data_IF_543991002469
#
_entry.id   IF_543991002469
#
_cell.length_a   1.000
_cell.length_b   1.000
_cell.length_c   1.000
_cell.angle_alpha   90.00
_cell.angle_beta   90.00
_cell.angle_gamma   90.00
#
_symmetry.space_group_name_H-M   'P 1'
#
loop_
_entity.id
_entity.type
_entity.pdbx_description
1 polymer ?
#
# COMPACT_ATOMS: atom_id res chain seq x y z
N UNK A 1 -3.19 -9.73 7.80
CA UNK A 1 -2.77 -8.27 7.53
C UNK A 1 -3.87 -8.47 8.22
N UNK A 2 -4.31 -6.56 8.66
CA UNK A 2 -6.09 -6.79 9.22
C UNK A 2 -6.45 -5.85 8.03
N UNK A 3 -7.85 -6.05 7.85
CA UNK A 3 -8.84 -5.98 6.85
C UNK A 3 -9.85 -4.78 7.45
N UNK A 4 -9.56 -3.46 7.62
CA UNK A 4 -10.45 -2.53 8.86
C UNK A 4 -10.29 -1.32 7.63
N UNK A 5 -9.90 -1.40 6.80
CA UNK A 5 -9.76 -0.07 5.84
C UNK A 5 -9.27 0.06 4.56
N UNK A 6 -9.89 0.61 3.69
CA UNK A 6 -8.93 0.98 1.99
C UNK A 6 -7.68 1.26 2.33
N UNK A 7 -6.83 0.72 2.51
CA UNK A 7 -5.72 0.86 2.79
C UNK A 7 -4.76 0.54 1.15
N UNK A 8 -3.49 0.50 1.12
CA UNK A 8 -2.35 0.16 0.31
C UNK A 8 -3.29 -1.59 0.14
N UNK A 9 -2.19 -2.37 0.86
CA UNK A 9 -2.47 -3.94 1.31
C UNK A 9 -3.31 -4.44 1.40
N UNK A 10 -4.30 -3.80 1.80
CA UNK A 10 -5.83 -4.05 2.06
C UNK A 10 -6.73 -4.45 0.85
N UNK A 11 -6.43 -3.39 0.21
CA UNK A 11 -6.96 -3.08 -1.21
C UNK A 11 -6.39 -4.46 -2.21
N UNK A 12 -5.30 -4.37 -2.15
CA UNK A 12 -4.59 -5.10 -3.04
C UNK A 12 -5.02 -6.75 -2.61
N UNK A 13 -5.12 -7.26 -1.36
CA UNK A 13 -5.85 -8.36 -0.98
C UNK A 13 -7.47 -8.77 -1.60
N UNK A 14 -7.79 -7.66 -1.44
CA UNK A 14 -9.24 -7.72 -1.79
C UNK A 14 -9.32 -7.77 -3.64
N UNK A 15 -8.30 -7.54 -4.15
CA UNK A 15 -8.17 -7.28 -5.85
C UNK A 15 -7.58 -8.52 -6.32
N UNK A 16 -6.60 -9.79 -5.30
CA UNK A 16 -6.15 -10.72 -5.50
C UNK A 16 -7.44 -11.78 -4.96
N UNK A 17 -8.69 -11.02 -4.17
CA UNK A 17 -9.42 -12.27 -3.81
C UNK A 17 -10.59 -12.36 -4.61
N UNK A 18 -10.88 -11.05 -5.63
CA UNK A 18 -11.85 -10.56 -6.40
C UNK A 18 -11.28 -11.40 -7.95
N UNK A 19 -10.03 -11.40 -7.99
CA UNK A 19 -9.68 -12.18 -9.00
C UNK A 19 -9.26 -13.38 -8.94
N UNK A 20 -8.94 -14.27 -8.30
CA UNK A 20 -9.17 -15.34 -8.07
C UNK A 20 -10.54 -16.11 -7.85
N UNK A 21 -11.49 -15.50 -7.49
CA UNK A 21 -13.05 -15.84 -7.11
C UNK A 21 -13.46 -16.06 -9.29
N UNK A 22 -12.72 -14.75 -9.64
CA UNK A 22 -13.19 -15.14 -11.16
C UNK A 22 -12.90 -15.91 -11.62
N UNK A 23 -11.40 -16.07 -11.37
CA UNK A 23 -10.70 -17.41 -11.95
C UNK A 23 -10.92 -18.89 -11.57
N UNK A 24 -12.16 -18.88 -10.86
CA UNK A 24 -12.83 -20.15 -10.58
C UNK A 24 -12.32 -20.82 -8.95
N UNK A 25 -11.30 -20.34 -8.46
CA UNK A 25 -10.96 -20.37 -6.59
C UNK A 25 -11.52 -20.00 -6.03
N UNK A 26 -11.76 -20.72 -4.79
CA UNK A 26 -12.18 -20.35 -3.27
C UNK A 26 -11.29 -19.92 -2.68
N UNK A 27 -10.87 -18.29 -2.50
CA UNK A 27 -10.16 -17.28 -1.37
C UNK A 27 -10.60 -17.59 -0.30
N UNK A 28 -10.22 -17.69 0.58
CA UNK A 28 -10.74 -17.39 2.08
C UNK A 28 -9.92 -16.21 2.67
N UNK A 29 -10.27 -15.54 2.84
CA UNK A 29 -9.36 -13.92 3.91
C UNK A 29 -9.27 -14.01 4.82
N UNK A 30 -8.21 -14.62 5.73
CA UNK A 30 -8.05 -14.28 7.12
C UNK A 30 -7.25 -13.19 7.40
N UNK A 31 -8.12 -12.31 8.68
CA UNK A 31 -7.80 -11.07 8.79
C UNK A 31 -8.09 -11.08 10.48
N UNK A 32 -6.86 -10.91 11.60
CA UNK A 32 -7.05 -10.96 13.19
C UNK A 32 -7.91 -9.64 13.64
N UNK A 33 -7.56 -8.44 12.40
CA UNK A 33 -9.12 -7.29 13.27
C UNK A 33 -9.62 -7.18 11.65
N UNK A 34 -10.79 -6.73 11.42
CA UNK A 34 -11.80 -6.98 10.79
C UNK A 34 -12.76 -5.64 10.71
N UNK A 35 -13.24 -4.81 9.66
CA UNK A 35 -13.88 -3.19 9.86
C UNK A 35 -14.62 -3.56 8.68
N UNK A 36 -14.79 -2.22 8.41
CA UNK A 36 -15.70 -1.60 6.69
C UNK A 36 -15.37 -2.62 5.51
N UNK A 37 -14.55 -2.65 4.92
CA UNK A 37 -13.94 -3.30 3.78
C UNK A 37 -13.98 -4.81 4.05
N UNK A 38 -13.68 -5.79 5.31
CA UNK A 38 -14.05 -7.02 5.59
C UNK A 38 -15.74 -7.31 5.51
N UNK A 39 -16.33 -6.33 5.94
CA UNK A 39 -18.27 -6.09 5.52
C UNK A 39 -17.90 -5.90 4.49
N UNK A 40 -17.85 -4.96 3.76
CA UNK A 40 -18.11 -4.72 2.44
C UNK A 40 -17.33 -5.86 1.24
N UNK A 41 -16.86 -6.48 1.65
CA UNK A 41 -16.05 -7.57 0.67
C UNK A 41 -16.89 -9.13 1.13
N UNK A 42 -17.36 -9.38 2.41
CA UNK A 42 -18.83 -10.22 2.96
C UNK A 42 -19.96 -9.69 1.90
N UNK A 43 -20.00 -8.85 1.44
CA UNK A 43 -21.55 -8.59 1.10
C UNK A 43 -21.48 -8.67 -0.99
N UNK A 44 -19.60 -8.19 -0.97
CA UNK A 44 -19.14 -9.06 -2.18
C UNK A 44 -19.74 -10.70 -2.32
N UNK A 45 -19.56 -11.09 -1.44
CA UNK A 45 -19.67 -12.68 -1.29
C UNK A 45 -18.34 -13.51 -0.96
N UNK A 46 -17.29 -12.38 -0.60
CA UNK A 46 -15.79 -13.47 -0.20
C UNK A 46 -15.89 -13.93 1.29
N UNK A 47 -15.51 -14.93 1.19
CA UNK A 47 -15.15 -15.90 3.26
C UNK A 47 -14.13 -14.70 3.65
N UNK A 48 -14.51 -14.17 4.55
CA UNK A 48 -13.63 -13.41 5.32
C UNK A 48 -13.67 -14.04 7.58
N UNK A 49 -12.40 -14.00 7.51
CA UNK A 49 -12.70 -14.62 8.49
C UNK A 49 -11.50 -13.92 9.42
N UNK A 50 -11.43 -14.25 10.57
CA UNK A 50 -10.71 -13.45 12.09
C UNK A 50 -10.03 -15.13 12.77
N UNK A 51 -10.40 -15.92 12.66
CA UNK A 51 -10.04 -17.20 13.40
C UNK A 51 -10.37 -18.10 12.35
N UNK A 52 -8.82 -18.56 12.39
CA UNK A 52 -8.30 -20.11 11.40
C UNK A 52 -9.30 -21.61 11.69
N UNK A 53 -9.55 -20.97 12.70
CA UNK A 53 -10.69 -22.46 13.24
C UNK A 53 -11.55 -22.66 12.60
N UNK A 54 -12.26 -21.03 11.80
CA UNK A 54 -13.32 -20.76 10.86
C UNK A 54 -12.89 -20.92 9.36
N UNK A 55 -11.92 -21.54 9.10
CA UNK A 55 -11.44 -21.67 7.42
C UNK A 55 -12.23 -23.41 7.25
N UNK A 56 -13.49 -23.31 6.22
CA UNK A 56 -13.86 -24.69 6.01
C UNK A 56 -13.45 -25.99 5.37
N UNK A 57 -12.28 -25.63 5.22
CA UNK A 57 -11.39 -26.52 4.83
C UNK A 57 -9.79 -26.28 5.02
N UNK A 58 -8.55 -27.58 4.70
CA UNK A 58 -7.13 -27.54 4.48
C UNK A 58 -7.06 -26.70 3.26
N UNK A 59 -6.60 -25.45 3.23
CA UNK A 59 -5.81 -24.42 1.89
C UNK A 59 -5.32 -25.67 1.10
N UNK A 60 -4.93 -25.38 -0.16
CA UNK A 60 -4.15 -26.00 -1.28
C UNK A 60 -2.70 -25.20 -0.98
N UNK A 61 -2.67 -23.99 -0.91
CA UNK A 61 -1.44 -22.95 -0.92
C UNK A 61 -2.16 -21.68 0.97
N UNK A 62 -1.60 -21.24 0.77
CA UNK A 62 -1.51 -20.50 1.99
C UNK A 62 -0.42 -18.85 1.13
N UNK A 63 -1.18 -17.90 0.29
CA UNK A 63 -1.13 -16.70 0.58
C UNK A 63 -0.76 -15.97 1.34
N UNK A 64 0.64 -15.84 1.71
CA UNK A 64 0.97 -15.01 3.11
C UNK A 64 1.81 -13.54 3.12
N UNK A 65 1.10 -12.81 4.07
CA UNK A 65 1.61 -11.75 4.24
C UNK A 65 1.46 -10.88 5.49
N UNK A 66 2.45 -10.14 6.20
CA UNK A 66 2.73 -9.95 7.64
C UNK A 66 3.35 -10.95 8.32
N UNK A 67 4.05 -10.80 9.08
CA UNK A 67 5.05 -11.59 9.45
C UNK A 67 3.56 -12.89 10.84
N UNK A 68 3.22 -12.13 11.67
CA UNK A 68 2.32 -12.32 12.81
C UNK A 68 1.71 -13.33 12.21
N UNK A 69 0.44 -12.81 11.66
CA UNK A 69 -0.67 -13.81 10.54
C UNK A 69 -0.11 -14.70 9.81
N UNK A 70 1.28 -14.70 9.47
CA UNK A 70 1.63 -16.11 8.60
C UNK A 70 2.37 -16.93 9.62
N UNK A 71 2.80 -16.41 10.74
CA UNK A 71 2.90 -17.13 11.64
C UNK A 71 1.64 -18.38 12.13
N UNK A 72 0.72 -17.76 12.38
CA UNK A 72 -0.40 -18.41 12.80
C UNK A 72 -1.05 -19.16 11.38
N UNK A 73 -1.15 -18.67 10.33
CA UNK A 73 -1.53 -19.58 9.63
C UNK A 73 -1.06 -20.74 9.46
N UNK A 74 0.07 -20.34 9.57
CA UNK A 74 1.55 -21.75 9.72
C UNK A 74 1.08 -22.39 10.42
N UNK A 75 1.53 -22.80 11.70
CA UNK A 75 1.01 -23.11 13.00
C UNK A 75 -0.54 -23.75 12.55
N UNK A 76 -1.73 -23.07 12.29
CA UNK A 76 -3.09 -23.80 12.00
C UNK A 76 -2.98 -24.80 10.52
N UNK A 77 -2.05 -25.16 9.84
CA UNK A 77 -2.14 -25.35 8.78
C UNK A 77 -0.39 -26.32 8.45
N UNK A 78 0.20 -26.73 9.01
CA UNK A 78 1.60 -26.71 9.05
C UNK A 78 2.10 -27.52 7.54
N UNK A 79 1.24 -28.41 6.83
CA UNK A 79 1.48 -29.13 5.73
C UNK A 79 0.98 -28.43 4.47
N UNK A 80 0.65 -27.17 4.69
CA UNK A 80 0.11 -26.60 3.48
C UNK A 80 1.48 -25.39 3.17
N UNK A 81 1.82 -25.58 1.94
CA UNK A 81 2.74 -24.79 1.48
C UNK A 81 2.31 -23.35 1.31
N UNK A 82 3.42 -22.30 1.78
CA UNK A 82 3.35 -20.77 1.81
C UNK A 82 3.92 -20.29 0.80
N UNK A 83 3.61 -19.21 0.30
CA UNK A 83 4.27 -18.18 -0.73
C UNK A 83 4.27 -16.57 0.03
N UNK A 84 5.41 -15.95 0.80
CA UNK A 84 5.25 -15.11 1.51
C UNK A 84 5.34 -13.45 0.75
N UNK A 85 4.63 -12.43 0.52
CA UNK A 85 4.64 -11.39 -0.01
C UNK A 85 5.04 -10.19 0.97
N UNK A 86 6.00 -9.43 0.13
CA UNK A 86 7.00 -8.40 0.64
C UNK A 86 6.24 -7.49 -0.05
N UNK A 87 5.23 -6.49 0.56
CA UNK A 87 4.52 -5.56 0.28
C UNK A 87 6.09 -3.63 0.48
N UNK A 88 6.65 -4.06 1.03
CA UNK A 88 7.26 -2.92 1.82
C UNK A 88 9.00 -3.06 1.95
N UNK A 89 9.36 -2.70 1.57
CA UNK A 89 11.34 -2.38 1.89
C UNK A 89 11.32 -1.96 2.96
N UNK A 90 10.74 -1.72 3.80
CA UNK A 90 10.65 -0.77 4.80
C UNK A 90 10.58 -0.70 6.39
N UNK A 91 9.37 -1.71 6.02
CA UNK A 91 8.57 -1.91 7.37
C UNK A 91 8.97 -3.06 8.05
N UNK A 92 9.29 -3.70 9.37
CA UNK A 92 9.60 -4.87 9.76
C UNK A 92 8.57 -5.96 9.87
N UNK A 93 7.18 -5.15 10.60
CA UNK A 93 6.03 -5.99 9.97
C UNK A 93 6.19 -7.17 8.89
N UNK A 94 6.57 -6.54 7.61
CA UNK A 94 6.39 -6.94 6.70
C UNK A 94 8.11 -7.67 5.95
N UNK A 95 9.00 -7.71 7.19
CA UNK A 95 10.15 -8.55 6.57
C UNK A 95 10.35 -9.68 6.14
N UNK A 96 11.15 -9.92 5.05
CA UNK A 96 11.04 -11.62 4.55
C UNK A 96 11.14 -12.65 5.48
N UNK A 97 10.29 -13.76 5.99
CA UNK A 97 10.37 -14.95 6.16
C UNK A 97 11.21 -16.11 5.72
N UNK A 98 12.36 -16.22 6.65
CA UNK A 98 13.09 -17.98 5.85
C UNK A 98 12.08 -18.75 6.86
N UNK A 99 11.29 -19.89 6.65
CA UNK A 99 10.61 -20.90 6.81
C UNK A 99 11.14 -22.07 6.10
N UNK A 100 10.79 -23.45 6.05
CA UNK A 100 10.94 -24.03 5.48
C UNK A 100 9.56 -24.85 4.83
N UNK A 101 8.16 -23.92 5.26
CA UNK A 101 6.93 -24.43 4.55
C UNK A 101 6.68 -23.19 3.64
N UNK A 102 7.69 -22.12 3.90
CA UNK A 102 7.29 -20.76 2.24
C UNK A 102 7.98 -20.90 1.19
N UNK A 103 7.72 -21.98 0.20
CA UNK A 103 8.13 -22.42 -0.66
C UNK A 103 8.44 -21.48 -1.65
N UNK A 104 7.66 -20.35 -1.78
CA UNK A 104 8.07 -19.04 -2.87
C UNK A 104 7.76 -17.77 -2.08
N UNK A 105 8.85 -16.96 -2.60
CA UNK A 105 8.55 -15.48 -1.90
C UNK A 105 8.03 -14.57 -3.16
N UNK A 106 7.21 -13.44 -2.88
CA UNK A 106 6.73 -12.89 -3.90
C UNK A 106 7.51 -11.36 -3.26
N UNK A 107 8.53 -10.25 -4.36
CA UNK A 107 8.74 -8.83 -4.24
C UNK A 107 7.52 -7.81 -4.94
N UNK A 108 7.18 -7.30 -4.58
CA UNK A 108 6.00 -5.78 -5.02
C UNK A 108 6.81 -5.15 -5.57
N UNK A 109 8.23 -5.00 -5.77
CA UNK A 109 8.73 -4.04 -6.44
C UNK A 109 10.44 -4.43 -6.41
N UNK A 110 11.25 -3.45 -7.21
CA UNK A 110 12.49 -3.84 -6.58
C UNK A 110 13.20 -3.93 -5.64
N UNK A 111 13.02 -2.83 -4.88
CA UNK A 111 13.13 -2.46 -2.99
C UNK A 111 13.47 -4.00 -2.28
N UNK A 112 11.98 -4.00 -2.39
CA UNK A 112 10.97 -5.41 -2.06
C UNK A 112 12.24 -7.04 -2.48
N UNK A 113 12.48 -6.67 -3.26
CA UNK A 113 13.63 -7.42 -4.39
C UNK A 113 14.37 -7.57 -3.54
N UNK A 114 15.30 -6.89 -3.52
CA UNK A 114 16.46 -6.19 -3.01
C UNK A 114 16.83 -6.70 -1.33
N UNK A 115 15.36 -6.11 -0.59
CA UNK A 115 15.30 -6.64 0.76
C UNK A 115 14.84 -8.05 1.02
N UNK A 116 14.37 -8.77 -0.04
CA UNK A 116 14.52 -10.70 0.13
C UNK A 116 15.61 -10.65 -0.06
N UNK A 117 16.42 -10.39 -0.97
CA UNK A 117 17.75 -11.36 -1.23
C UNK A 117 18.57 -10.75 -0.30
N UNK A 118 18.55 -9.56 0.48
CA UNK A 118 19.27 -9.64 1.30
C UNK A 118 18.88 -9.98 2.82
N UNK A 119 17.76 -10.33 3.17
CA UNK A 119 17.47 -11.29 3.73
C UNK A 119 17.74 -12.96 4.08
N UNK A 120 18.59 -13.29 2.74
CA UNK A 120 18.91 -14.49 2.65
C UNK A 120 17.79 -15.23 1.60
N UNK A 121 17.05 -14.60 1.08
CA UNK A 121 16.08 -15.51 0.48
C UNK A 121 16.36 -15.85 -1.00
N UNK A 122 16.55 -16.94 -1.45
CA UNK A 122 17.05 -17.84 -2.21
C UNK A 122 16.64 -17.30 -3.81
N UNK A 123 17.48 -16.91 -4.83
CA UNK A 123 17.00 -16.16 -6.04
C UNK A 123 15.90 -17.26 -7.05
N UNK A 124 16.11 -18.54 -6.98
CA UNK A 124 15.43 -19.54 -7.59
C UNK A 124 13.99 -19.59 -6.85
N UNK A 125 13.35 -18.98 -5.68
CA UNK A 125 12.14 -18.82 -5.08
C UNK A 125 12.18 -18.20 -4.95
N UNK A 126 12.28 -16.62 -5.77
CA UNK A 126 11.81 -15.49 -5.49
C UNK A 126 11.27 -14.54 -6.75
N UNK A 127 9.90 -14.23 -7.00
CA UNK A 127 9.57 -13.57 -8.02
C UNK A 127 9.55 -12.31 -7.74
N UNK A 128 9.36 -11.38 -9.16
CA UNK A 128 8.98 -9.61 -8.83
C UNK A 128 7.13 -9.76 -9.28
N UNK A 129 6.56 -9.87 -8.95
CA UNK A 129 4.95 -9.41 -8.97
C UNK A 129 4.56 -7.98 -8.61
N UNK A 130 4.39 -7.24 -9.59
CA UNK A 130 3.80 -5.59 -9.56
C UNK A 130 2.07 -5.56 -9.45
N UNK A 131 1.73 -4.53 -8.62
CA UNK A 131 0.69 -4.01 -8.20
C UNK A 131 -0.30 -4.11 -9.86
N UNK A 132 -1.39 -4.72 -9.60
CA UNK A 132 -2.32 -4.92 -10.43
C UNK A 132 -3.38 -3.64 -10.49
N UNK A 133 -3.82 -2.89 -11.33
CA UNK A 133 -5.38 -2.21 -11.29
C UNK A 133 -6.34 -3.68 -11.93
N UNK A 134 -7.79 -3.07 -11.51
CA UNK A 134 -8.88 -3.89 -11.88
C UNK A 134 -9.10 -2.80 -12.79
N UNK A 135 -8.97 -3.40 -13.91
CA UNK A 135 -9.82 -3.08 -14.97
C UNK A 135 -11.59 -2.93 -15.25
N UNK A 136 -11.88 -3.71 -14.49
CA UNK A 136 -13.28 -3.70 -14.59
C UNK A 136 -13.98 -2.66 -13.54
N UNK A 137 -13.56 -2.39 -12.66
CA UNK A 137 -14.15 -1.47 -11.41
C UNK A 137 -13.11 -0.15 -11.92
N UNK A 138 -11.94 0.41 -12.27
CA UNK A 138 -11.49 1.15 -12.25
C UNK A 138 -11.83 1.53 -14.11
N UNK A 139 -12.75 1.86 -14.38
CA UNK A 139 -13.42 2.76 -15.91
C UNK A 139 -12.52 3.42 -16.47
N UNK A 140 -12.82 3.59 -18.14
CA UNK A 140 -12.04 4.74 -18.11
C UNK A 140 -12.35 6.02 -18.34
N UNK A 141 -12.19 7.01 -18.08
CA UNK A 141 -12.96 8.43 -18.62
C UNK A 141 -12.68 8.99 -19.91
N UNK A 142 -13.81 9.86 -19.77
CA UNK A 142 -13.07 10.39 -21.26
C UNK A 142 -12.18 11.37 -21.80
N UNK A 143 -12.01 12.05 -22.87
CA UNK A 143 -10.80 12.90 -23.23
C UNK A 143 -10.12 13.58 -21.97
N UNK A 144 -8.70 13.97 -22.29
CA UNK A 144 -8.57 15.04 -21.07
C UNK A 144 -8.24 16.10 -22.37
N UNK A 145 -8.28 17.65 -21.06
CA UNK A 145 -8.54 18.71 -21.48
C UNK A 145 -7.32 18.99 -21.90
N UNK A 146 -7.11 19.76 -23.19
CA UNK A 146 -5.63 20.73 -23.66
C UNK A 146 -4.98 20.92 -22.37
N UNK A 147 -5.25 21.42 -21.22
CA UNK A 147 -4.89 21.68 -19.96
C UNK A 147 -5.67 21.71 -18.98
N UNK A 148 -5.42 20.97 -17.91
CA UNK A 148 -5.74 20.44 -16.46
C UNK A 148 -6.48 21.38 -15.86
N UNK A 149 -7.62 20.90 -15.62
CA UNK A 149 -8.37 22.21 -14.43
C UNK A 149 -8.50 21.76 -12.97
N UNK A 150 -8.83 20.37 -13.18
CA UNK A 150 -9.13 19.71 -12.14
C UNK A 150 -8.32 18.59 -11.10
N UNK A 151 -7.45 19.06 -10.04
CA UNK A 151 -6.61 18.03 -9.60
C UNK A 151 -7.10 17.23 -8.41
N UNK A 152 -6.21 15.84 -7.95
CA UNK A 152 -6.82 14.98 -6.64
C UNK A 152 -5.25 14.81 -6.21
N UNK A 153 -5.12 14.89 -5.10
CA UNK A 153 -3.83 14.81 -4.62
C UNK A 153 -3.91 13.40 -3.39
N UNK A 154 -4.11 12.41 -3.55
CA UNK A 154 -4.03 10.90 -3.00
C UNK A 154 -2.60 11.06 -1.87
N UNK A 155 -2.84 11.32 -0.60
CA UNK A 155 -2.12 11.52 0.30
C UNK A 155 -2.24 10.58 1.38
N UNK A 156 -1.00 9.90 1.54
CA UNK A 156 -0.65 9.26 3.45
C UNK A 156 -0.43 10.19 4.28
N UNK A 157 0.02 11.08 3.91
CA UNK A 157 0.94 11.97 4.81
C UNK A 157 0.93 13.86 4.83
N UNK A 158 1.79 15.11 5.37
CA UNK A 158 1.08 15.72 5.32
C UNK A 158 2.41 17.30 4.84
N UNK A 159 2.92 16.43 4.46
CA UNK A 159 4.23 17.28 4.20
C UNK A 159 4.10 18.08 2.26
N UNK A 160 3.68 16.96 1.71
CA UNK A 160 4.19 17.56 0.09
C UNK A 160 2.63 18.78 0.12
N UNK A 161 1.34 18.89 0.84
CA UNK A 161 0.17 18.55 0.53
C UNK A 161 0.87 20.63 -0.07
N UNK A 162 1.42 21.71 0.65
CA UNK A 162 1.63 23.05 0.73
C UNK A 162 2.14 23.38 -0.90
N UNK A 163 3.55 22.39 -0.86
CA UNK A 163 4.26 22.44 -2.57
C UNK A 163 3.32 21.80 -3.60
N UNK A 164 2.05 20.77 -3.45
CA UNK A 164 1.36 20.37 -4.53
C UNK A 164 0.16 21.68 -4.40
N UNK A 165 -0.11 22.55 -3.18
CA UNK A 165 -1.54 23.43 -3.82
C UNK A 165 -0.74 24.41 -3.99
N UNK A 166 0.32 25.14 -3.77
CA UNK A 166 1.12 26.05 -4.93
C UNK A 166 1.45 26.09 -5.87
N UNK A 167 1.42 24.79 -6.29
CA UNK A 167 2.33 24.49 -7.96
C UNK A 167 0.47 24.66 -8.71
N UNK A 168 -0.43 24.06 -8.10
CA UNK A 168 -1.51 24.07 -8.78
C UNK A 168 -2.22 25.47 -8.85
N UNK A 169 -2.14 26.16 -7.78
CA UNK A 169 -2.78 27.57 -7.43
C UNK A 169 -1.85 28.60 -8.68
N UNK A 170 -0.99 28.89 -9.18
CA UNK A 170 -0.20 29.27 -9.88
C UNK A 170 -0.53 28.92 -11.28
N UNK A 171 -0.51 27.76 -11.49
CA UNK A 171 -1.60 27.43 -12.77
C UNK A 171 -3.05 27.34 -12.97
N UNK A 172 -4.08 28.13 -11.97
CA UNK A 172 -5.03 27.84 -12.24
C UNK A 172 -6.24 26.73 -11.49
N UNK A 173 -5.48 25.77 -11.12
CA UNK A 173 -6.31 24.73 -11.33
C UNK A 173 -6.89 23.94 -10.01
N UNK A 174 -7.95 23.92 -9.77
CA UNK A 174 -8.44 23.37 -8.43
C UNK A 174 -7.82 22.01 -8.33
N UNK A 175 -7.48 21.85 -6.85
CA UNK A 175 -7.07 21.09 -5.91
C UNK A 175 -7.97 20.65 -5.14
N UNK A 176 -8.46 19.57 -5.02
CA UNK A 176 -8.79 18.62 -3.82
C UNK A 176 -8.00 17.59 -3.44
N UNK A 177 -8.16 17.30 -2.29
CA UNK A 177 -7.24 16.31 -1.69
C UNK A 177 -8.06 15.14 -1.23
N UNK A 178 -7.35 14.40 -0.93
CA UNK A 178 -8.07 12.76 -0.32
C UNK A 178 -7.31 12.13 0.28
N UNK A 179 -7.52 10.88 1.32
CA UNK A 179 -6.75 9.99 2.06
C UNK A 179 -6.37 11.12 3.69
N UNK A 180 -5.74 9.85 4.51
CA UNK A 180 -5.01 9.92 5.84
C UNK A 180 -4.47 11.36 6.69
N UNK A 181 -3.97 11.79 5.09
CA UNK A 181 -3.46 13.27 5.76
C UNK A 181 -4.39 14.60 6.04
N UNK A 182 -5.60 14.34 5.34
CA UNK A 182 -7.08 15.46 5.72
C UNK A 182 -8.06 14.24 5.67
N UNK A 183 -8.11 13.37 6.20
CA UNK A 183 -9.37 12.74 7.29
C UNK A 183 -10.41 12.13 6.41
N UNK A 184 -10.20 12.87 4.93
CA UNK A 184 -11.30 12.06 3.48
C UNK A 184 -10.72 10.95 3.32
N UNK A 185 -12.08 9.92 3.51
CA UNK A 185 -11.39 8.68 2.34
C UNK A 185 -12.26 8.53 1.51
N UNK A 186 -12.41 7.71 0.38
CA UNK A 186 -12.81 7.35 0.01
C UNK A 186 -13.43 5.62 -0.33
N UNK A 187 -14.60 5.09 -0.39
CA UNK A 187 -15.01 3.87 -0.98
C UNK A 187 -15.22 3.44 -2.11
N UNK A 188 -15.42 4.63 -3.20
CA UNK A 188 -15.14 4.65 -4.33
C UNK A 188 -14.63 5.23 -5.03
N UNK A 189 -13.17 5.06 -5.08
CA UNK A 189 -12.09 6.19 -5.75
C UNK A 189 -12.77 5.61 -7.30
N UNK A 190 -12.74 4.50 -7.33
CA UNK A 190 -12.87 4.25 -8.90
C UNK A 190 -13.92 5.32 -9.72
N UNK A 191 -15.33 5.88 -9.32
CA UNK A 191 -15.55 6.33 -9.55
C UNK A 191 -15.06 8.43 -8.90
N UNK A 192 -14.69 8.20 -8.26
CA UNK A 192 -14.22 9.70 -8.00
C UNK A 192 -12.74 10.52 -9.46
N UNK A 193 -12.26 9.42 -9.38
CA UNK A 193 -11.36 9.54 -10.21
C UNK A 193 -11.32 10.13 -11.58
N UNK A 194 -12.71 9.69 -12.30
CA UNK A 194 -13.58 10.39 -13.10
C UNK A 194 -13.46 11.91 -13.53
N UNK A 195 -13.79 12.16 -12.23
CA UNK A 195 -13.88 13.87 -12.26
C UNK A 195 -12.84 14.59 -12.31
N UNK A 196 -11.20 14.24 -12.70
CA UNK A 196 -10.10 14.67 -12.63
C UNK A 196 -9.60 14.52 -13.74
N UNK A 197 -8.65 15.49 -13.73
CA UNK A 197 -7.70 15.73 -15.09
C UNK A 197 -6.05 15.35 -14.84
N UNK A 198 -6.14 15.42 -13.66
CA UNK A 198 -4.38 15.12 -13.46
C UNK A 198 -4.53 14.89 -11.64
N UNK A 199 -3.61 13.63 -11.55
CA UNK A 199 -3.56 13.51 -9.89
C UNK A 199 -2.26 13.41 -9.61
N UNK A 200 -1.71 13.46 -8.48
CA UNK A 200 -0.31 13.79 -7.19
C UNK A 200 -0.87 12.56 -6.47
N UNK A 201 0.17 11.07 -6.70
CA UNK A 201 -0.05 9.98 -6.47
C UNK A 201 1.11 8.69 -6.53
N UNK A 202 1.24 8.11 -5.82
CA UNK A 202 2.46 6.65 -5.70
C UNK A 202 1.64 5.80 -5.77
N UNK A 203 2.46 4.54 -5.94
CA UNK A 203 1.96 3.00 -5.72
C UNK A 203 1.33 2.72 -6.52
N UNK A 204 -0.06 1.46 -5.99
CA UNK A 204 -1.06 1.16 -6.75
C UNK A 204 -2.10 2.50 -6.94
N UNK A 205 -2.57 3.68 -6.26
CA UNK A 205 -2.69 4.76 -6.60
C UNK A 205 -2.38 5.33 -7.55
N UNK A 206 -1.10 5.52 -7.97
CA UNK A 206 -0.58 6.37 -9.53
C UNK A 206 -1.48 5.46 -10.72
N UNK A 207 -1.32 4.07 -10.36
CA UNK A 207 -1.25 3.28 -11.19
C UNK A 207 -3.07 2.78 -11.81
N UNK A 208 -3.46 3.05 -10.97
CA UNK A 208 -5.47 3.29 -11.16
C UNK A 208 -5.56 4.55 -11.69
N UNK A 209 -5.61 5.58 -11.03
CA UNK A 209 -5.58 6.53 -11.39
C UNK A 209 -5.03 6.91 -13.33
N UNK A 210 -3.78 6.39 -13.84
CA UNK A 210 -3.27 6.38 -15.02
C UNK A 210 -4.47 5.21 -15.46
N UNK A 211 -4.74 4.30 -15.24
CA UNK A 211 -5.85 3.48 -15.94
C UNK A 211 -6.89 4.09 -16.19
N UNK A 212 -7.37 4.47 -15.32
CA UNK A 212 -8.72 5.40 -15.51
C UNK A 212 -8.62 6.17 -16.52
N UNK A 213 -7.52 6.83 -16.83
CA UNK A 213 -6.85 8.22 -18.20
C UNK A 213 -6.43 9.07 -17.35
N UNK A 214 -6.79 9.54 -16.52
CA UNK A 214 -6.06 11.00 -15.41
C UNK A 214 -4.49 10.94 -15.61
N UNK A 215 -4.02 12.39 -16.32
CA UNK A 215 -2.65 12.35 -16.43
C UNK A 215 -2.18 12.86 -14.86
N UNK A 216 -0.88 11.99 -14.37
CA UNK A 216 -0.58 11.46 -13.09
C UNK A 216 1.52 12.21 -12.59
N UNK A 217 1.01 13.07 -11.84
CA UNK A 217 2.24 12.93 -11.54
C UNK A 217 3.11 12.41 -10.21
N UNK A 218 3.69 11.33 -10.32
CA UNK A 218 4.53 10.87 -9.56
C UNK A 218 4.84 11.45 -8.42
N UNK A 219 4.56 11.68 -7.07
CA UNK A 219 5.48 12.11 -5.31
C UNK A 219 4.65 12.07 -4.89
N UNK A 220 4.86 11.83 -3.62
CA UNK A 220 4.16 12.33 -2.45
C UNK A 220 5.22 12.88 -1.33
N UNK A 221 4.82 13.04 0.26
CA UNK A 221 5.59 13.64 1.28
C UNK A 221 7.40 12.84 1.20
N UNK A 222 8.11 11.85 0.78
CA UNK A 222 9.09 11.78 0.04
C UNK A 222 10.02 11.93 -0.46
N UNK A 223 8.77 12.93 -1.51
CA UNK A 223 9.86 13.50 -2.97
C UNK A 223 9.18 13.29 -4.12
N UNK A 224 9.48 13.56 -5.11
CA UNK A 224 8.75 13.67 -6.54
C UNK A 224 10.02 12.97 -7.59
N UNK A 225 8.77 12.37 -8.68
CA UNK A 225 9.33 11.84 -9.67
C UNK A 225 9.37 12.86 -10.59
N UNK A 226 7.99 13.57 -11.02
CA UNK A 226 7.61 13.88 -12.04
C UNK A 226 6.26 13.26 -13.14
N UNK A 227 5.77 14.33 -14.05
CA UNK A 227 4.84 13.12 -14.76
C UNK A 227 4.98 12.07 -15.42
N UNK A 228 4.31 10.86 -15.35
CA UNK A 228 4.36 9.87 -16.01
C UNK A 228 4.02 9.96 -17.44
N UNK A 229 4.82 8.99 -18.48
CA UNK A 229 4.43 9.63 -19.89
C UNK A 229 5.42 7.87 -20.33
N UNK A 230 4.68 8.10 -21.50
CA UNK A 230 4.64 6.25 -22.32
C UNK A 230 6.08 6.15 -22.00
N UNK A 231 7.08 6.71 -22.14
CA UNK A 231 9.10 6.74 -22.43
C UNK A 231 8.97 6.03 -20.91
N UNK A 232 8.60 6.85 -19.89
CA UNK A 232 8.83 6.37 -18.14
C UNK A 232 8.54 5.09 -17.81
N UNK A 233 7.20 4.96 -18.08
CA UNK A 233 5.92 3.58 -17.66
C UNK A 233 6.81 2.47 -18.13
N UNK A 234 7.98 2.17 -18.77
CA UNK A 234 8.60 0.52 -18.96
C UNK A 234 9.17 0.32 -17.79
N UNK A 235 10.50 1.60 -17.70
CA UNK A 235 11.02 1.56 -16.13
C UNK A 235 10.86 1.92 -14.71
N UNK A 236 9.72 2.76 -14.99
CA UNK A 236 9.26 3.11 -13.69
C UNK A 236 8.03 1.76 -12.81
N UNK A 237 7.56 0.81 -13.85
CA UNK A 237 6.96 -0.21 -13.61
C UNK A 237 7.30 -1.12 -12.61
N UNK A 238 8.49 -1.40 -12.97
CA UNK A 238 9.89 -1.66 -12.12
C UNK A 238 9.93 -1.51 -10.49
N UNK A 239 9.73 -0.28 -10.63
CA UNK A 239 9.58 0.65 -9.00
C UNK A 239 7.94 0.91 -8.71
N UNK A 240 7.38 -0.32 -9.40
CA UNK A 240 6.10 -0.23 -9.11
C UNK A 240 5.03 1.59 -8.93
N UNK A 241 5.71 2.29 -9.36
CA UNK A 241 5.79 3.68 -9.07
C UNK A 241 5.94 4.24 -7.33
N UNK A 242 6.67 3.19 -7.39
CA UNK A 242 6.92 3.48 -5.24
C UNK A 242 7.79 4.21 -5.01
N UNK A 243 8.96 4.21 -3.89
CA UNK A 243 9.67 5.16 -3.46
C UNK A 243 11.36 5.50 -3.98
N UNK A 244 11.74 3.96 -4.93
CA UNK A 244 12.99 4.58 -5.83
C UNK A 244 12.48 5.59 -6.39
N UNK A 245 11.75 6.06 -7.30
CA UNK A 245 11.50 7.25 -7.86
C UNK A 245 11.35 8.54 -7.58
N UNK A 246 11.07 8.26 -6.27
CA UNK A 246 11.25 10.06 -5.34
C UNK A 246 12.53 10.58 -4.92
N UNK A 247 13.10 11.19 -5.99
CA UNK A 247 14.56 11.42 -6.17
C UNK A 247 14.33 12.91 -5.62
N UNK A 248 13.71 13.77 -6.57
CA UNK A 248 13.55 15.28 -6.00
C UNK A 248 13.07 15.60 -5.14
N UNK A 249 13.56 16.76 -4.28
CA UNK A 249 12.82 17.22 -3.42
C UNK A 249 11.58 17.81 -3.25
N UNK A 250 10.88 18.00 -2.53
CA UNK A 250 9.24 18.01 -2.19
C UNK A 250 9.00 19.77 -2.31
N UNK A 251 8.92 20.31 -3.26
CA UNK A 251 8.66 21.52 -3.61
C UNK A 251 7.83 22.22 -4.91
N UNK A 252 7.37 23.34 -4.74
CA UNK A 252 5.93 23.59 -5.17
C UNK A 252 6.58 23.90 -7.28
N UNK A 253 8.24 24.22 -7.08
CA UNK A 253 8.65 24.30 -8.41
C UNK A 253 8.50 23.10 -9.03
N UNK A 254 9.41 21.72 -8.05
CA UNK A 254 9.37 20.55 -8.33
C UNK A 254 8.31 19.80 -9.15
N UNK A 255 6.79 20.22 -8.39
CA UNK A 255 5.66 19.76 -8.77
C UNK A 255 5.30 20.58 -9.52
N UNK A 256 5.40 22.29 -9.74
CA UNK A 256 5.06 22.56 -10.76
C UNK A 256 6.18 22.08 -12.44
N UNK A 257 7.21 22.25 -12.31
CA UNK A 257 7.88 21.08 -13.71
C UNK A 257 6.87 20.03 -14.24
N UNK A 258 6.61 19.34 -12.99
CA UNK A 258 5.81 18.10 -13.60
C UNK A 258 4.29 18.20 -13.77
N UNK A 259 3.62 19.69 -13.80
CA UNK A 259 2.13 19.82 -14.14
C UNK A 259 2.67 20.35 -15.80
N UNK A 260 3.86 21.61 -15.89
CA UNK A 260 4.11 22.30 -16.98
C UNK A 260 4.34 20.81 -17.92
N UNK A 261 5.03 19.46 -17.82
CA UNK A 261 4.85 18.60 -18.68
C UNK A 261 3.79 17.81 -18.90
N UNK A 262 2.85 18.41 -18.71
CA UNK A 262 1.09 17.58 -18.91
C UNK A 262 1.04 17.30 -20.68
N UNK A 263 0.34 16.83 -20.88
CA UNK A 263 0.24 16.14 -22.13
C UNK A 263 -0.99 14.98 -21.98
N UNK A 264 -1.72 15.55 -22.95
CA UNK A 264 -3.45 14.89 -22.87
C UNK A 264 -3.09 13.47 -23.56
N UNK A 265 -2.86 13.82 -24.92
CA UNK A 265 -2.13 12.43 -25.42
C UNK A 265 -1.02 11.36 -25.02
N UNK A 266 -0.31 11.83 -24.44
CA UNK A 266 0.44 11.00 -23.86
C UNK A 266 -0.05 10.35 -22.59
N UNK A 267 -0.57 11.00 -21.68
CA UNK A 267 -1.70 10.85 -20.56
C UNK A 267 -2.18 9.55 -21.07
N UNK A 268 -3.24 9.60 -22.08
CA UNK A 268 -3.70 8.88 -22.61
C UNK A 268 -2.82 7.31 -22.87
N UNK A 269 -1.87 7.76 -24.06
CA UNK A 269 -1.20 6.54 -24.43
C UNK A 269 -0.46 5.75 -23.01
N UNK A 270 -0.46 6.37 -21.85
CA UNK A 270 0.01 5.69 -20.86
C UNK A 270 -0.70 4.93 -19.90
N UNK A 271 -2.25 5.45 -20.05
CA UNK A 271 -3.45 4.62 -19.78
C UNK A 271 -3.45 3.34 -20.17
N UNK A 272 -3.45 3.50 -21.94
CA UNK A 272 -3.41 2.34 -22.23
C UNK A 272 -2.41 1.55 -22.18
N UNK A 273 -1.16 1.17 -21.86
CA UNK A 273 -0.06 0.88 -21.78
C UNK A 273 -0.41 0.50 -20.37
N UNK A 274 -1.00 1.11 -19.36
CA UNK A 274 -0.82 0.71 -17.72
C UNK A 274 -1.80 -0.34 -17.75
N UNK A 275 -3.31 -0.39 -18.92
CA UNK A 275 -4.19 -1.37 -18.65
C UNK A 275 -3.54 -3.03 -19.08
N UNK A 276 -2.47 -2.53 -20.13
CA UNK A 276 -2.41 -3.71 -20.61
C UNK A 276 -1.35 -4.65 -20.05
N UNK A 277 -0.52 -3.59 -19.53
CA UNK A 277 1.19 -4.00 -18.25
C UNK A 277 0.99 -4.59 -17.20
N UNK A 278 -0.93 -3.88 -16.63
CA UNK A 278 -0.83 -3.81 -15.39
C UNK A 278 -2.20 -4.72 -14.93
N UNK A 279 -2.79 -5.16 -15.66
CA UNK A 279 -4.30 -6.07 -15.57
C UNK A 279 -4.64 -7.02 -14.68
N UNK A 280 -5.22 -6.81 -13.84
CA UNK A 280 -5.72 -7.63 -12.72
C UNK A 280 -6.02 -9.28 -13.40
N UNK A 281 -6.03 -9.36 -14.60
CA UNK A 281 -6.46 -10.80 -14.32
C UNK A 281 -4.78 -11.82 -15.43
N UNK A 282 -3.90 -10.47 -15.68
CA UNK A 282 -2.84 -10.99 -15.65
C UNK A 282 -1.69 -11.37 -14.52
N UNK A 283 -1.99 -10.47 -13.67
CA UNK A 283 -1.56 -10.55 -12.49
C UNK A 283 -2.10 -12.09 -11.73
N UNK A 284 -2.93 -12.24 -11.83
CA UNK A 284 -3.71 -13.50 -11.27
C UNK A 284 -3.64 -14.50 -11.76
N UNK A 285 -2.76 -14.69 -13.26
CA UNK A 285 -2.54 -15.54 -13.69
C UNK A 285 -0.89 -16.01 -13.27
N UNK A 286 -0.05 -15.15 -12.92
CA UNK A 286 1.27 -14.79 -12.98
C UNK A 286 1.02 -15.51 -11.10
N UNK A 287 0.08 -14.95 -9.99
CA UNK A 287 0.27 -15.28 -8.80
C UNK A 287 -0.50 -17.05 -8.64
N UNK A 288 -0.90 -17.04 -9.58
CA UNK A 288 -1.53 -18.68 -9.88
C UNK A 288 -0.45 -19.80 -10.30
N UNK A 289 0.27 -19.07 -11.31
CA UNK A 289 1.47 -20.39 -11.77
C UNK A 289 2.52 -20.21 -10.36
N UNK A 290 2.83 -19.38 -9.45
CA UNK A 290 3.39 -19.36 -8.54
C UNK A 290 3.24 -20.05 -7.49
N UNK A 291 1.57 -19.92 -7.01
CA UNK A 291 0.99 -20.99 -6.13
C UNK A 291 1.49 -22.50 -6.32
N UNK A 292 0.79 -22.90 -7.58
CA UNK A 292 0.99 -24.19 -8.16
C UNK A 292 2.42 -24.40 -8.33
N UNK A 293 3.32 -23.80 -9.01
CA UNK A 293 4.83 -23.91 -8.50
C UNK A 293 5.21 -24.16 -6.66
N UNK A 294 4.50 -23.29 -5.79
CA UNK A 294 4.17 -23.55 -4.64
C UNK A 294 3.86 -25.50 -4.08
N UNK A 295 3.21 -25.59 -4.71
CA UNK A 295 2.27 -26.68 -4.68
C UNK A 295 3.48 -28.14 -4.93
N UNK A 296 3.50 -27.47 -6.35
CA UNK A 296 4.15 -29.16 -6.83
C UNK A 296 5.72 -29.32 -6.42
N UNK A 297 6.10 -28.46 -5.28
CA UNK A 297 7.38 -28.52 -4.94
C UNK A 297 7.36 -29.92 -3.78
N UNK A 298 8.08 -30.77 -4.28
CA UNK A 298 8.30 -31.88 -3.12
C UNK A 298 8.95 -32.13 -2.16
N UNK A 299 9.84 -30.92 -1.72
CA UNK A 299 10.58 -30.37 -0.36
C UNK A 299 9.25 -30.23 0.86
N UNK A 300 9.09 -31.61 1.39
CA UNK A 300 8.10 -31.31 2.42
C UNK A 300 9.50 -31.62 3.56
N UNK A 301 9.34 -30.30 4.18
CA UNK A 301 10.43 -30.20 5.31
C UNK A 301 10.01 -31.24 6.69
N UNK A 302 11.22 -32.04 6.92
CA UNK A 302 11.02 -32.66 8.08
C UNK A 302 10.19 -31.77 9.39
N UNK A 303 9.50 -32.55 9.61
CA UNK A 303 8.57 -31.90 11.23
C UNK A 303 9.20 -31.32 11.74
N UNK A 304 9.95 -31.72 12.49
CA UNK A 304 11.26 -31.84 13.14
C UNK A 304 12.10 -30.00 13.12
N UNK A 305 12.28 -30.12 11.72
CA UNK A 305 12.88 -28.73 11.17
C UNK A 305 12.06 -27.77 11.32
N UNK A 306 10.82 -28.07 10.73
CA UNK A 306 9.47 -27.27 10.15
C UNK A 306 9.14 -26.90 12.19
N UNK A 307 8.76 -27.70 13.09
CA UNK A 307 8.54 -27.25 13.98
C UNK A 307 9.92 -25.58 14.58
N UNK A 308 11.09 -26.48 14.60
CA UNK A 308 12.40 -26.21 15.34
C UNK A 308 12.19 -24.71 14.68
N UNK A 309 12.14 -24.24 13.14
CA UNK A 309 12.12 -22.86 12.58
C UNK A 309 10.74 -22.17 13.11
N UNK A 310 9.62 -22.86 13.36
CA UNK A 310 8.23 -22.13 14.20
C UNK A 310 8.64 -21.63 15.41
N UNK A 311 9.59 -22.33 16.18
CA UNK A 311 9.64 -22.33 17.56
C UNK A 311 11.02 -20.82 17.64
N UNK A 312 11.94 -20.94 16.78
CA UNK A 312 12.70 -19.88 16.25
C UNK A 312 11.73 -17.83 16.11
N UNK A 313 11.19 -18.82 15.22
CA UNK A 313 10.71 -17.64 15.12
C UNK A 313 9.26 -16.66 16.14
N UNK A 314 8.65 -17.67 16.24
CA UNK A 314 8.07 -17.19 17.99
C UNK A 314 8.77 -16.62 19.46
N UNK A 315 10.17 -16.67 19.25
CA UNK A 315 11.39 -16.29 19.88
C UNK A 315 11.45 -15.24 19.36
N UNK A 316 11.70 -14.87 18.57
CA UNK A 316 11.93 -13.42 17.56
C UNK A 316 11.02 -12.48 17.66
N UNK A 317 9.85 -13.20 18.30
CA UNK A 317 8.55 -12.11 18.09
C UNK A 317 7.76 -12.20 19.64
N UNK A 318 8.71 -12.81 20.53
CA UNK A 318 7.83 -13.16 22.19
C UNK A 318 8.30 -11.47 22.55
N UNK A 319 7.27 -11.14 22.96
CA UNK A 319 7.28 -9.82 24.06
C UNK A 319 8.37 -9.82 25.27
N UNK A 320 9.54 -8.98 25.10
CA UNK A 320 10.01 -9.35 26.03
C UNK A 320 11.29 -8.42 26.33
N UNK A 321 12.31 -8.02 27.51
CA UNK A 321 13.14 -7.06 28.25
C UNK A 321 14.06 -7.33 26.49
N UNK A 322 14.89 -7.99 26.01
CA UNK A 322 15.55 -8.15 25.01
C UNK A 322 15.37 -7.39 23.90
N UNK A 323 16.09 -6.23 22.98
CA UNK A 323 15.80 -6.67 21.57
C UNK A 323 16.03 -7.27 20.76
N UNK A 324 14.69 -7.19 20.02
CA UNK A 324 14.30 -8.19 19.57
C UNK A 324 13.08 -7.97 18.28
N UNK A 325 12.70 -8.41 17.34
CA UNK A 325 11.51 -7.98 15.77
C UNK A 325 10.50 -7.54 16.41
N UNK A 326 10.27 -8.28 17.71
CA UNK A 326 8.93 -7.66 18.38
C UNK A 326 8.71 -6.13 18.48
N UNK A 327 9.94 -6.02 19.15
CA UNK A 327 9.78 -3.85 19.34
C UNK A 327 10.30 -3.21 18.32
N UNK A 328 10.40 -3.49 17.13
CA UNK A 328 10.40 -2.62 15.99
C UNK A 328 8.86 -2.49 15.08
N UNK A 329 8.16 -3.90 15.35
CA UNK A 329 6.82 -3.77 14.90
C UNK A 329 5.79 -2.93 16.06
N UNK A 330 6.13 -2.93 17.46
CA UNK A 330 5.60 -2.39 18.53
C UNK A 330 5.66 -1.22 18.23
N UNK A 331 6.96 -0.32 17.72
CA UNK A 331 7.27 1.07 18.20
C UNK A 331 7.11 1.33 16.33
N UNK A 332 6.73 0.60 15.27
CA UNK A 332 5.63 0.79 14.09
C UNK A 332 4.41 1.13 14.31
N UNK A 333 3.56 0.22 15.09
CA UNK A 333 2.71 0.83 15.19
C UNK A 333 2.16 1.18 16.94
N UNK A 334 3.15 1.79 17.69
CA UNK A 334 2.78 2.30 18.94
C UNK A 334 3.07 3.82 18.34
N UNK A 335 4.12 4.24 17.47
CA UNK A 335 4.02 5.49 16.65
C UNK A 335 2.99 5.99 16.50
N UNK A 336 2.56 5.42 15.12
CA UNK A 336 1.15 5.03 15.05
C UNK A 336 -0.20 5.31 15.99
N UNK A 337 0.00 5.01 17.08
CA UNK A 337 -1.04 4.68 17.93
C UNK A 337 -1.02 6.12 18.80
N UNK A 338 0.23 6.24 19.60
CA UNK A 338 0.31 7.51 20.19
C UNK A 338 0.16 9.23 19.11
N UNK A 339 0.56 9.09 18.24
CA UNK A 339 0.27 10.33 17.07
C UNK A 339 -1.26 10.10 17.03
N UNK A 340 -1.66 8.94 17.01
CA UNK A 340 -3.13 9.17 15.90
C UNK A 340 -3.96 9.60 17.60
N UNK A 341 -4.02 9.38 18.80
CA UNK A 341 -4.92 10.18 19.85
C UNK A 341 -4.46 11.50 20.06
N UNK A 342 -2.85 12.30 20.17
CA UNK A 342 -2.35 13.16 20.51
C UNK A 342 -3.37 13.77 19.30
N UNK A 343 -3.75 13.50 18.04
CA UNK A 343 -4.15 14.45 16.76
C UNK A 343 -6.03 14.62 17.12
N UNK A 344 -6.13 13.38 17.89
CA UNK A 344 -7.79 13.18 18.11
C UNK A 344 -7.94 14.78 19.41
N UNK A 345 -7.26 14.15 20.47
CA UNK A 345 -6.88 14.96 21.55
C UNK A 345 -7.05 16.65 21.10
N UNK A 346 -6.11 17.30 20.44
CA UNK A 346 -5.96 18.56 19.83
C UNK A 346 -7.22 18.56 18.73
N UNK A 347 -7.46 17.90 17.75
CA UNK A 347 -8.94 18.69 17.24
C UNK A 347 -10.07 18.23 18.24
N UNK A 348 -10.28 17.62 19.33
CA UNK A 348 -11.14 17.91 20.31
C UNK A 348 -11.09 18.88 21.02
N UNK A 349 -10.49 19.62 21.68
CA UNK A 349 -9.78 20.83 21.93
C UNK A 349 -10.20 22.00 20.87
N UNK A 350 -9.39 21.55 19.40
CA UNK A 350 -9.81 22.18 18.65
C UNK A 350 -11.35 22.73 18.61
N UNK A 351 -12.41 21.86 18.95
CA UNK A 351 -14.05 21.79 18.37
C UNK A 351 -14.49 22.28 19.70
N UNK A 352 -14.09 22.21 20.69
CA UNK A 352 -14.62 23.25 22.13
C UNK A 352 -14.52 24.55 22.65
N UNK A 353 -13.59 25.16 21.88
CA UNK A 353 -13.01 26.31 21.86
C UNK A 353 -13.60 27.34 21.21
N UNK A 354 -14.71 27.94 21.88
CA UNK A 354 -15.96 29.29 21.08
C UNK A 354 -15.86 30.53 21.44
N UNK A 355 -15.23 30.94 22.17
CA UNK A 355 -15.07 32.37 22.19
C UNK A 355 -13.94 33.05 21.78
N UNK A 356 -14.12 34.73 21.28
CA UNK A 356 -13.51 35.15 20.63
C UNK A 356 -11.84 35.75 21.57
N UNK A 357 -11.75 35.52 22.89
CA UNK A 357 -10.21 35.29 23.64
C UNK A 357 -9.91 33.53 22.90
N UNK A 358 -10.53 32.60 22.48
CA UNK A 358 -9.87 31.24 22.23
C UNK A 358 -9.16 31.70 20.81
N UNK A 359 -8.83 32.79 19.87
CA UNK A 359 -8.07 33.82 19.13
C UNK A 359 -6.76 33.47 19.41
N UNK A 360 -6.40 33.53 20.82
CA UNK A 360 -4.89 33.52 20.96
C UNK A 360 -4.51 31.74 20.89
N UNK A 361 -5.74 31.39 21.87
CA UNK A 361 -5.20 29.80 22.05
C UNK A 361 -5.47 28.93 20.85
N UNK A 362 -6.32 29.07 20.12
CA UNK A 362 -6.08 28.48 18.83
C UNK A 362 -5.24 28.86 17.80
N UNK A 363 -4.73 29.93 18.02
CA UNK A 363 -3.12 29.84 17.60
C UNK A 363 -2.25 28.88 17.74
N UNK A 364 -2.33 28.97 19.29
CA UNK A 364 -1.41 28.29 20.02
C UNK A 364 -1.62 26.70 19.72
N UNK A 365 -2.56 26.06 19.85
CA UNK A 365 -2.75 24.86 19.35
C UNK A 365 -2.98 24.76 17.98
N UNK A 366 -2.97 25.75 17.00
CA UNK A 366 -2.47 25.60 15.54
C UNK A 366 -1.55 25.35 15.33
N UNK A 367 0.34 26.23 15.79
CA UNK A 367 1.23 26.47 16.62
C UNK A 367 1.59 25.01 16.48
N UNK A 368 1.16 24.30 17.86
CA UNK A 368 1.81 22.95 18.46
C UNK A 368 1.18 21.94 17.72
N UNK A 369 -0.06 22.14 16.94
CA UNK A 369 -0.54 21.15 15.44
C UNK A 369 0.75 21.29 14.65
N UNK A 370 1.51 22.14 14.36
CA UNK A 370 2.35 22.44 13.26
C UNK A 370 3.47 22.19 13.62
N UNK A 371 3.95 22.10 14.70
CA UNK A 371 4.99 21.95 15.74
C UNK A 371 5.52 20.52 15.68
N UNK A 372 4.49 19.75 16.34
CA UNK A 372 3.77 18.58 16.27
C UNK A 372 4.06 17.78 14.82
N UNK A 373 3.79 18.32 13.81
CA UNK A 373 3.73 17.80 12.39
C UNK A 373 5.18 18.16 11.74
N UNK A 374 6.19 19.14 12.42
CA UNK A 374 7.50 19.14 12.43
C UNK A 374 8.29 18.16 12.62
N UNK A 375 7.74 17.77 13.68
CA UNK A 375 8.96 16.77 14.40
C UNK A 375 8.11 15.23 13.59
N UNK A 376 7.11 15.25 13.18
CA UNK A 376 7.20 14.10 12.70
C UNK A 376 7.42 14.41 11.30
N UNK A 377 8.11 15.23 10.95
CA UNK A 377 8.78 15.03 9.22
C UNK A 377 9.92 14.92 9.48
N UNK A 378 10.75 14.63 10.69
CA UNK A 378 12.42 14.07 11.06
C UNK A 378 12.21 12.35 10.71
N UNK A 379 12.84 11.34 10.11
CA UNK A 379 12.78 10.33 10.64
C UNK A 379 13.03 9.94 12.36
N UNK A 380 12.83 8.87 13.05
CA UNK A 380 12.72 8.43 13.82
C UNK A 380 14.53 8.41 14.09
N UNK A 381 14.62 8.63 15.81
CA UNK A 381 15.87 8.54 16.39
C UNK A 381 16.71 7.27 15.58
N UNK A 382 18.19 7.59 14.87
CA UNK A 382 18.53 6.03 14.63
C UNK A 382 18.63 5.52 16.35
N UNK A 383 18.50 4.05 16.38
CA UNK A 383 19.08 3.19 17.39
C UNK A 383 19.29 2.00 16.76
#
# INVERSE_FOLDING_TARGET
MRLARFSGTEVVVQHTADGLRRAGHEPVVYAPELGEQAESMRVQGHRVVDRLSAVPFRPDVIHAQHVTPTLMAMAAFPDTPVVHVCHSAMFHIERPILHPQIRRHVAVDQLCKERCLAAGVDPERLAVVYNPVDETRFARRGSLPAKPKRALLLTKTREQRKAVADACRVRGIELVELGRAVGRFSNRIEDELQGFDLVFATARMAIEAAAVGCAVVVGDGRGVAGMLTPDRWPTWRHNNLGAALLSQPVTAEAFGAAIDAYDAEQARAVGDAVRRDASLDGYIREMAAIYQSAIDDPALADPARTAMATASLLEDWLPSPAERTWRDVVSEMGWAARRNAELREVEARLRTTTSEEARATRRSLKRAMQDLKAAMAKPGPKS
#
